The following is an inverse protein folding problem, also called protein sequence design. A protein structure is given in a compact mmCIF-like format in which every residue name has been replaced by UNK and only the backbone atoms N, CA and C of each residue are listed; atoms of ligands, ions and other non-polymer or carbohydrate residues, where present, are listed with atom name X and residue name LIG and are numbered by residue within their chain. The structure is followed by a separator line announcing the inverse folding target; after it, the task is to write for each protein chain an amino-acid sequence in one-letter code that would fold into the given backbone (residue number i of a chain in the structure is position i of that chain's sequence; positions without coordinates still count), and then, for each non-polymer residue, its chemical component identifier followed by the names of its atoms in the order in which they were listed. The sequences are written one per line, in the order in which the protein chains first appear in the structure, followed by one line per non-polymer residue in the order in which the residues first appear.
data_IF_433996470330
#
_entry.id   IF_433996470330
#
_cell.length_a   1.000
_cell.length_b   1.000
_cell.length_c   1.000
_cell.angle_alpha   90.00
_cell.angle_beta   90.00
_cell.angle_gamma   90.00
#
_symmetry.space_group_name_H-M   'P 1'
#
loop_
_entity.id
_entity.type
_entity.pdbx_description
1 polymer ?
#
# COMPACT_ATOMS: atom_id res chain seq x y z
N UNK A 1 13.21 15.43 2.92
CA UNK A 1 13.24 15.32 3.44
C UNK A 1 13.19 14.22 3.82
N UNK A 2 13.53 14.00 5.48
CA UNK A 2 14.14 12.64 6.17
C UNK A 2 12.82 12.41 6.45
N UNK A 3 13.05 10.65 5.90
CA UNK A 3 11.78 9.53 6.53
C UNK A 3 11.34 9.93 7.85
N UNK A 4 12.24 10.46 8.46
CA UNK A 4 11.94 10.42 9.99
C UNK A 4 10.60 12.19 10.57
N UNK A 5 10.57 12.63 9.62
CA UNK A 5 9.87 14.27 9.29
C UNK A 5 8.34 13.20 9.00
N UNK A 6 8.19 12.38 7.96
CA UNK A 6 7.05 11.87 7.25
C UNK A 6 6.32 11.12 8.40
N UNK A 7 7.07 10.45 8.75
CA UNK A 7 6.59 9.38 9.97
C UNK A 7 5.66 10.49 11.14
N UNK A 8 6.80 11.22 11.59
CA UNK A 8 5.95 12.36 12.65
C UNK A 8 4.69 13.06 12.55
N UNK A 9 4.68 13.54 11.15
CA UNK A 9 3.48 14.14 10.54
C UNK A 9 1.97 13.39 10.10
N UNK A 10 2.98 12.24 10.03
CA UNK A 10 1.57 10.71 9.34
C UNK A 10 0.76 10.27 10.97
N UNK A 11 1.82 10.44 11.95
CA UNK A 11 1.51 10.39 13.25
C UNK A 11 0.35 11.31 13.91
N UNK A 12 0.57 12.32 13.77
CA UNK A 12 0.02 13.46 14.04
C UNK A 12 -1.31 13.79 13.25
N UNK A 13 -1.37 13.50 11.99
CA UNK A 13 -2.43 13.85 11.10
C UNK A 13 -3.26 12.38 11.66
N UNK A 14 -3.21 11.58 11.83
CA UNK A 14 -3.79 10.07 12.50
C UNK A 14 -4.11 10.34 13.69
N UNK A 15 -3.38 11.20 14.62
CA UNK A 15 -4.09 11.16 15.96
C UNK A 15 -5.55 12.43 15.95
N UNK A 16 -4.75 13.54 15.07
CA UNK A 16 -6.24 14.64 14.61
C UNK A 16 -7.12 14.00 14.13
N UNK A 17 -6.87 13.18 13.31
CA UNK A 17 -8.17 12.70 12.12
C UNK A 17 -8.98 11.74 13.92
N UNK A 18 -8.38 10.24 14.22
CA UNK A 18 -9.31 10.17 15.46
C UNK A 18 -9.73 11.36 16.19
N UNK A 19 -8.91 12.32 16.90
CA UNK A 19 -9.74 13.36 17.68
C UNK A 19 -10.74 13.99 17.24
N UNK A 20 -11.11 13.96 15.96
CA UNK A 20 -11.96 14.67 14.94
C UNK A 20 -11.36 15.98 14.74
N UNK A 21 -9.77 16.55 14.89
CA UNK A 21 -9.08 17.84 14.80
C UNK A 21 -8.55 18.43 13.66
N UNK A 22 -8.72 17.61 12.28
CA UNK A 22 -8.43 18.10 11.04
C UNK A 22 -9.39 19.20 10.82
N UNK A 23 -8.35 20.24 10.13
CA UNK A 23 -9.12 20.65 9.15
C UNK A 23 -9.24 20.82 7.69
N UNK A 24 -10.13 21.22 7.24
CA UNK A 24 -10.31 21.16 5.98
C UNK A 24 -9.07 21.12 4.47
N UNK A 25 -8.04 22.37 5.02
CA UNK A 25 -6.83 22.11 4.45
C UNK A 25 -5.47 21.05 4.69
N UNK A 26 -5.90 20.20 6.24
CA UNK A 26 -5.25 19.57 6.25
C UNK A 26 -5.31 18.24 5.12
N UNK A 27 -6.43 18.02 4.62
CA UNK A 27 -7.00 17.46 3.92
C UNK A 27 -7.27 17.08 2.34
N UNK A 28 -6.83 18.82 2.05
CA UNK A 28 -6.49 19.16 0.49
C UNK A 28 -4.87 18.76 0.33
N UNK A 29 -4.57 18.45 -0.92
CA UNK A 29 -3.24 18.80 -1.85
C UNK A 29 -3.09 17.43 -1.78
N UNK A 30 -3.90 16.37 -1.49
CA UNK A 30 -2.99 15.10 -2.18
C UNK A 30 -3.26 14.65 -3.52
N UNK A 31 -1.98 14.19 -3.75
CA UNK A 31 -2.52 13.76 -4.97
C UNK A 31 -2.44 11.92 -5.35
N UNK A 32 -2.09 10.99 -4.58
CA UNK A 32 -2.56 9.79 -3.99
C UNK A 32 -3.08 9.82 -3.01
N UNK A 33 -4.19 8.14 -2.96
CA UNK A 33 -4.41 7.98 -1.50
C UNK A 33 -4.48 6.68 -1.80
N UNK A 34 -3.89 5.85 0.01
CA UNK A 34 -3.65 4.68 -0.14
C UNK A 34 -4.63 4.27 1.31
N UNK A 35 -5.52 3.38 1.26
CA UNK A 35 -6.35 3.15 2.25
C UNK A 35 -5.74 2.01 3.23
N UNK A 36 -6.00 1.43 3.90
CA UNK A 36 -5.65 0.07 4.63
C UNK A 36 -7.31 -0.71 5.29
N UNK A 37 -8.19 -1.12 4.29
CA UNK A 37 -9.08 -2.10 5.45
C UNK A 37 -8.37 -3.32 6.05
N UNK A 38 -7.31 -3.59 6.11
CA UNK A 38 -7.23 -4.85 6.51
C UNK A 38 -6.47 -4.96 8.06
N UNK A 39 -6.73 -3.70 8.57
CA UNK A 39 -6.95 -3.66 9.91
C UNK A 39 -8.05 -4.15 10.65
N UNK A 40 -9.15 -3.74 10.41
CA UNK A 40 -10.12 -4.62 10.11
C UNK A 40 -10.81 -6.06 9.79
N UNK A 41 -9.72 -6.79 9.41
CA UNK A 41 -9.82 -7.95 9.16
C UNK A 41 -9.88 -8.04 7.43
N UNK A 42 -10.57 -6.98 6.64
CA UNK A 42 -10.70 -6.83 5.15
C UNK A 42 -9.42 -7.92 4.61
N UNK A 43 -10.12 -8.90 3.71
CA UNK A 43 -8.36 -9.36 2.75
C UNK A 43 -8.17 -8.86 1.27
N UNK A 44 -9.13 -8.42 1.44
CA UNK A 44 -8.79 -6.85 -0.15
C UNK A 44 -10.29 -6.35 0.09
N UNK A 45 -9.81 -4.98 -0.53
CA UNK A 45 -10.95 -4.01 -0.55
C UNK A 45 -10.89 -3.52 -2.17
N UNK A 46 -12.14 -2.70 -2.79
CA UNK A 46 -12.00 -2.54 -3.76
C UNK A 46 -12.66 -0.56 -3.62
N UNK A 47 -11.42 0.08 -3.55
CA UNK A 47 -11.35 1.74 -2.63
C UNK A 47 -11.98 2.69 -3.99
N UNK A 48 -13.12 3.39 -2.93
CA UNK A 48 -13.08 4.37 -4.70
C UNK A 48 -12.91 5.58 -4.46
N UNK A 49 -12.14 5.94 -6.03
CA UNK A 49 -11.04 7.22 -5.95
C UNK A 49 -11.19 8.48 -5.38
N UNK A 50 -10.83 8.95 -4.72
CA UNK A 50 -10.99 10.52 -4.20
C UNK A 50 -10.96 11.18 -5.05
N UNK A 51 -11.58 11.94 -6.21
CA UNK A 51 -11.75 12.97 -6.67
C UNK A 51 -10.96 13.91 -6.67
N UNK A 52 -10.24 14.97 -7.01
CA UNK A 52 -10.06 14.66 -8.41
C UNK A 52 -8.47 13.47 -8.83
N UNK A 53 -8.36 12.96 -7.80
CA UNK A 53 -7.03 11.55 -8.04
C UNK A 53 -7.55 10.75 -8.79
N UNK A 54 -6.30 10.11 -9.81
CA UNK A 54 -6.88 9.43 -10.69
C UNK A 54 -6.92 7.76 -10.05
N UNK A 55 -6.36 7.79 -8.98
CA UNK A 55 -6.41 6.40 -8.59
C UNK A 55 -6.08 6.41 -6.90
N UNK A 56 -6.33 4.87 -6.27
CA UNK A 56 -6.38 4.59 -4.89
C UNK A 56 -6.30 3.34 -4.91
N UNK A 57 -5.01 3.10 -4.06
CA UNK A 57 -4.24 1.75 -3.67
C UNK A 57 -4.86 1.41 -2.37
N UNK A 58 -5.39 0.08 -2.09
CA UNK A 58 -6.03 -0.61 -1.23
C UNK A 58 -5.08 -1.85 -0.80
N UNK A 59 -4.60 -1.71 0.50
CA UNK A 59 -4.13 -2.92 1.38
C UNK A 59 -4.95 -4.19 1.98
N UNK A 60 -4.91 -5.17 1.57
CA UNK A 60 -5.88 -6.21 2.51
C UNK A 60 -4.62 -6.60 3.54
N UNK A 61 -5.73 -7.15 4.53
CA UNK A 61 -4.69 -8.43 5.58
C UNK A 61 -3.62 -9.02 5.42
N UNK A 62 -2.79 -8.71 6.56
CA UNK A 62 -1.54 -9.83 6.00
C UNK A 62 -2.00 -10.89 7.04
N UNK A 63 -2.30 -12.49 6.00
CA UNK A 63 -2.36 -13.56 6.27
C UNK A 63 -1.41 -14.49 5.83
N UNK A 64 -1.30 -15.55 6.95
CA UNK A 64 -0.52 -16.86 6.49
C UNK A 64 -0.77 -17.73 5.45
N UNK A 65 0.03 -17.70 4.18
CA UNK A 65 -0.71 -18.90 3.40
C UNK A 65 0.41 -19.91 3.09
N UNK A 66 0.18 -21.08 2.66
CA UNK A 66 0.70 -21.95 1.95
C UNK A 66 1.16 -21.23 1.05
N UNK A 67 2.51 -21.14 0.36
CA UNK A 67 2.71 -20.47 -1.28
C UNK A 67 4.24 -21.66 -1.34
N UNK A 68 3.97 -21.72 -2.74
CA UNK A 68 5.18 -22.38 -3.24
C UNK A 68 5.98 -21.26 -3.61
N UNK A 69 7.37 -22.11 -2.84
CA UNK A 69 8.67 -21.29 -3.09
C UNK A 69 9.85 -22.00 -4.13
N UNK A 70 10.61 -21.57 -4.76
CA UNK A 70 12.10 -22.48 -5.12
C UNK A 70 13.22 -22.16 -3.81
N UNK A 71 13.42 -23.20 -3.47
CA UNK A 71 14.34 -23.42 -2.40
C UNK A 71 16.05 -23.56 -3.18
N UNK A 72 16.78 -23.13 -3.26
CA UNK A 72 18.20 -23.45 -3.64
C UNK A 72 18.75 -25.21 -3.65
N UNK A 73 18.50 -25.69 -2.51
CA UNK A 73 18.72 -26.85 -2.17
C UNK A 73 18.08 -27.88 -2.72
N UNK A 74 16.82 -27.69 -2.36
CA UNK A 74 15.20 -28.51 -2.56
C UNK A 74 14.45 -28.23 -3.32
N UNK A 75 14.96 -27.18 -4.53
CA UNK A 75 13.90 -27.27 -5.73
C UNK A 75 12.93 -26.46 -5.01
N UNK A 76 11.33 -26.72 -5.73
CA UNK A 76 10.15 -26.27 -5.07
C UNK A 76 9.46 -26.92 -4.30
N UNK A 77 9.21 -26.23 -2.80
CA UNK A 77 8.70 -26.47 -1.46
C UNK A 77 7.74 -25.43 -1.16
N UNK A 78 6.83 -26.29 -0.40
CA UNK A 78 5.59 -25.41 0.02
C UNK A 78 5.92 -24.41 1.41
N UNK A 79 5.88 -22.95 1.70
CA UNK A 79 6.31 -22.68 2.75
C UNK A 79 5.34 -22.06 3.28
N UNK A 80 4.83 -21.56 4.69
CA UNK A 80 4.22 -20.34 4.98
C UNK A 80 4.96 -19.06 4.51
N UNK A 81 4.03 -18.24 4.02
CA UNK A 81 4.81 -16.65 3.83
C UNK A 81 2.99 -15.78 4.29
N UNK A 82 3.70 -14.84 5.13
CA UNK A 82 2.91 -13.82 5.15
C UNK A 82 2.58 -13.26 3.61
N UNK A 83 1.07 -12.83 3.27
CA UNK A 83 0.57 -12.65 2.14
C UNK A 83 -0.35 -11.62 2.44
N UNK A 84 -0.21 -10.13 1.56
CA UNK A 84 -0.89 -9.45 1.25
C UNK A 84 -1.72 -8.73 0.36
N UNK A 85 -2.87 -9.01 -0.29
CA UNK A 85 -3.13 -8.23 -1.36
C UNK A 85 -3.19 -7.09 -1.46
N UNK A 86 -2.71 -6.52 -2.87
CA UNK A 86 -3.09 -5.26 -2.76
C UNK A 86 -3.83 -5.13 -3.80
N UNK A 87 -4.86 -4.14 -4.29
CA UNK A 87 -5.82 -3.58 -5.13
C UNK A 87 -5.55 -2.11 -5.51
N UNK A 88 -6.34 -1.81 -6.85
CA UNK A 88 -5.72 -0.63 -7.69
C UNK A 88 -7.09 -0.19 -7.64
N UNK A 89 -8.00 0.77 -7.59
CA UNK A 89 -9.10 1.88 -8.24
C UNK A 89 -8.58 2.84 -9.26
N UNK A 90 -8.90 3.14 -10.23
CA UNK A 90 -8.24 3.90 -11.39
C UNK A 90 -9.20 4.69 -12.56
N UNK A 91 -9.05 5.59 -12.56
CA UNK A 91 -9.85 6.04 -13.66
C UNK A 91 -9.49 5.53 -15.24
N UNK A 92 -10.32 4.72 -15.82
CA UNK A 92 -10.01 4.14 -17.17
C UNK A 92 -10.01 4.87 -17.82
N UNK A 93 -10.20 5.99 -18.26
CA UNK A 93 -10.19 7.31 -18.83
C UNK A 93 -8.96 7.84 -19.23
N UNK A 94 -7.57 7.72 -17.99
CA UNK A 94 -6.48 7.55 -18.13
C UNK A 94 -5.61 6.62 -17.91
N UNK A 95 -5.45 6.21 -17.40
CA UNK A 95 -5.30 4.65 -17.00
C UNK A 95 -5.72 3.52 -17.61
N UNK A 96 -5.10 2.67 -18.36
CA UNK A 96 -5.01 1.37 -18.67
C UNK A 96 -5.03 0.38 -17.82
N UNK A 97 -5.45 -0.64 -18.45
CA UNK A 97 -4.93 -2.36 -17.29
C UNK A 97 -3.68 -2.51 -17.18
N UNK A 98 -2.61 -2.04 -18.89
CA UNK A 98 -1.53 -2.70 -18.29
C UNK A 98 -0.88 -2.03 -17.31
N UNK A 99 -0.84 -0.55 -17.72
CA UNK A 99 -0.05 0.50 -16.91
C UNK A 99 -0.43 0.04 -15.36
N UNK A 100 -1.95 -0.09 -14.99
CA UNK A 100 -2.03 -0.30 -13.57
C UNK A 100 -1.73 -1.80 -13.05
N UNK A 101 -1.44 -2.84 -13.88
CA UNK A 101 -0.90 -4.00 -14.02
C UNK A 101 0.60 -3.85 -13.30
N UNK A 102 1.30 -3.26 -14.29
CA UNK A 102 2.93 -2.49 -14.02
C UNK A 102 2.93 -1.63 -12.81
N UNK A 103 2.42 -1.07 -12.82
CA UNK A 103 2.20 -0.14 -11.16
C UNK A 103 1.93 -1.12 -9.81
N UNK A 104 1.30 -2.04 -9.89
CA UNK A 104 0.87 -2.82 -8.59
C UNK A 104 2.25 -3.64 -8.71
N UNK A 105 2.71 -4.57 -9.67
CA UNK A 105 3.89 -5.52 -10.11
C UNK A 105 5.41 -4.17 -9.43
N UNK A 106 5.30 -3.21 -9.67
CA UNK A 106 6.45 -2.79 -9.21
C UNK A 106 6.55 -2.29 -8.00
N UNK A 107 5.41 -2.08 -7.47
CA UNK A 107 5.14 -2.09 -5.98
C UNK A 107 5.58 -3.53 -5.15
N UNK A 108 4.59 -4.45 -6.10
CA UNK A 108 4.82 -5.71 -5.05
C UNK A 108 6.27 -5.99 -5.08
N UNK A 109 7.00 -6.01 -6.04
CA UNK A 109 8.60 -6.08 -6.31
C UNK A 109 9.73 -5.43 -5.40
N UNK A 110 9.35 -3.96 -4.82
CA UNK A 110 10.02 -3.15 -4.11
C UNK A 110 9.26 -3.71 -2.95
N UNK A 111 8.20 -4.05 -2.30
CA UNK A 111 8.10 -4.63 -1.16
C UNK A 111 8.22 -5.56 -0.66
N UNK A 112 8.63 -6.87 -1.69
CA UNK A 112 9.45 -8.67 -1.61
C UNK A 112 10.95 -7.98 -1.70
N UNK A 113 11.46 -6.99 -1.85
CA UNK A 113 13.06 -6.41 -1.75
C UNK A 113 13.46 -6.02 -0.46
N UNK A 114 12.39 -5.83 0.05
CA UNK A 114 12.90 -5.24 1.89
C UNK A 114 14.10 -4.42 2.02
N UNK A 115 14.26 -3.92 0.90
CA UNK A 115 15.85 -3.20 0.93
C UNK A 115 14.71 -1.35 0.67
N UNK A 116 14.67 -0.69 2.12
CA UNK A 116 14.61 0.69 2.15
C UNK A 116 15.33 1.75 3.02
N UNK A 117 16.46 1.09 2.90
CA UNK A 117 17.68 1.70 3.66
C UNK A 117 18.00 3.21 3.12
N UNK A 118 17.92 2.83 2.12
CA UNK A 118 18.67 4.70 1.57
C UNK A 118 17.55 5.71 1.30
N UNK A 119 15.81 5.32 0.85
CA UNK A 119 14.68 5.39 0.98
C UNK A 119 14.44 6.13 2.39
N UNK A 120 14.70 5.43 3.65
CA UNK A 120 14.45 5.35 4.77
C UNK A 120 16.39 6.09 5.37
N UNK A 121 17.34 6.63 4.93
CA UNK A 121 18.35 7.76 5.47
C UNK A 121 19.19 6.37 6.18
N UNK A 122 18.73 5.34 5.98
CA UNK A 122 19.67 4.47 7.09
C UNK A 122 21.02 4.11 6.30
#
# INVERSE_FOLDING_TARGET
RRAGQHERVGDDLGERARNKKLSPDDVQGGTFTITNPGIYGGLFGLPIINQPQVAILGTGAIVKRPMVVEDPSLGEIIAVRSMMYLSLSYDHRLVDGADAARFLSFIKARLEEGDFGAELGL
#
